data_IF_047525986034
#
_entry.id   IF_047525986034
#
_cell.length_a   1.000
_cell.length_b   1.000
_cell.length_c   1.000
_cell.angle_alpha   90.00
_cell.angle_beta   90.00
_cell.angle_gamma   90.00
#
_symmetry.space_group_name_H-M   'P 1'
#
loop_
_entity.id
_entity.type
_entity.pdbx_description
1 polymer ?
#
# COMPACT_ATOMS: atom_id res chain seq x y z
N UNK A 1 28.20 5.35 43.58
CA UNK A 1 27.37 5.37 44.95
C UNK A 1 28.43 5.28 46.12
N UNK A 2 29.32 4.93 46.30
CA UNK A 2 30.32 5.25 47.99
C UNK A 2 30.44 6.41 48.08
N UNK A 3 31.13 7.18 46.86
CA UNK A 3 31.44 8.89 47.00
C UNK A 3 30.27 9.37 47.54
N UNK A 4 28.94 9.48 46.69
CA UNK A 4 27.77 9.77 46.94
C UNK A 4 27.03 9.38 48.35
N UNK A 5 27.25 8.55 49.25
CA UNK A 5 27.04 8.10 50.19
C UNK A 5 27.84 8.98 51.43
N UNK A 6 29.53 8.91 51.22
CA UNK A 6 30.28 9.55 52.19
C UNK A 6 29.65 11.31 52.20
N UNK A 7 29.35 11.72 50.97
CA UNK A 7 29.25 13.17 51.18
C UNK A 7 27.67 13.60 51.65
N UNK A 8 26.37 12.93 51.24
CA UNK A 8 25.37 12.45 52.33
C UNK A 8 25.45 12.60 53.30
N UNK A 9 26.54 11.97 53.86
CA UNK A 9 26.66 11.40 55.24
C UNK A 9 27.04 12.72 56.18
N UNK A 10 28.24 13.62 55.64
CA UNK A 10 28.63 14.52 56.50
C UNK A 10 27.74 15.81 55.68
N UNK A 11 26.60 16.00 55.72
CA UNK A 11 25.92 16.52 55.39
C UNK A 11 24.41 16.87 57.04
N UNK A 12 24.87 17.02 57.78
CA UNK A 12 23.48 16.90 58.94
C UNK A 12 22.92 18.13 58.88
N UNK A 13 21.56 17.55 58.32
CA UNK A 13 20.28 18.63 57.29
C UNK A 13 19.66 18.77 58.74
N UNK A 14 19.92 18.60 60.05
CA UNK A 14 19.39 19.66 61.29
C UNK A 14 20.05 20.25 61.42
N UNK A 15 21.02 20.59 61.33
CA UNK A 15 21.44 22.02 61.78
C UNK A 15 21.30 23.06 60.92
N UNK A 16 20.83 24.41 61.79
CA UNK A 16 20.15 25.47 61.34
C UNK A 16 20.96 26.19 60.29
N UNK A 17 20.50 26.46 59.02
CA UNK A 17 21.60 27.09 58.01
C UNK A 17 22.19 28.43 58.45
N UNK A 18 23.64 28.57 58.56
CA UNK A 18 24.18 29.97 58.43
C UNK A 18 24.69 30.25 57.21
N UNK A 19 24.46 31.36 56.40
CA UNK A 19 24.46 31.35 55.00
C UNK A 19 26.16 32.49 55.32
N UNK A 20 26.72 32.77 56.59
CA UNK A 20 27.75 33.64 56.12
C UNK A 20 29.12 32.97 55.99
N UNK A 21 29.25 31.46 55.73
CA UNK A 21 30.60 30.97 55.90
C UNK A 21 30.44 30.80 54.17
N UNK A 22 31.68 31.66 53.41
CA UNK A 22 31.74 31.92 51.52
C UNK A 22 32.73 30.24 51.13
N UNK A 23 33.17 29.20 52.38
CA UNK A 23 33.95 28.30 52.03
C UNK A 23 32.84 26.85 51.66
N UNK A 24 31.74 27.01 52.38
CA UNK A 24 30.71 26.23 52.18
C UNK A 24 29.54 26.29 51.51
N UNK A 25 29.54 27.41 50.83
CA UNK A 25 28.63 27.46 49.72
C UNK A 25 29.41 27.52 48.54
N UNK A 26 30.87 27.34 48.32
CA UNK A 26 31.54 27.14 47.39
C UNK A 26 31.40 25.10 47.37
N UNK A 27 31.73 24.92 48.02
CA UNK A 27 31.92 23.63 48.34
C UNK A 27 30.51 22.67 47.67
N UNK A 28 29.62 23.57 47.83
CA UNK A 28 27.73 22.92 47.83
C UNK A 28 28.10 23.39 46.64
N UNK A 29 28.22 24.17 45.53
CA UNK A 29 28.26 24.33 44.31
C UNK A 29 29.18 23.52 44.00
N UNK A 30 30.25 23.56 44.24
CA UNK A 30 31.31 22.17 43.65
C UNK A 30 30.64 21.06 43.43
N UNK A 31 30.50 20.53 44.38
CA UNK A 31 29.43 19.08 44.57
C UNK A 31 28.27 19.24 43.80
N UNK A 32 27.43 19.76 43.74
CA UNK A 32 26.01 19.72 42.83
C UNK A 32 27.03 19.72 41.25
N UNK A 33 27.72 21.12 40.90
CA UNK A 33 28.68 20.88 39.69
C UNK A 33 29.20 19.56 39.26
N UNK A 34 29.70 18.82 40.41
CA UNK A 34 30.41 17.57 40.27
C UNK A 34 29.49 16.33 39.62
N UNK A 35 28.04 16.31 40.25
CA UNK A 35 26.96 15.91 40.12
C UNK A 35 26.10 16.43 38.82
N UNK A 36 26.00 17.15 38.77
CA UNK A 36 24.38 17.60 38.02
C UNK A 36 25.87 17.71 36.30
N UNK A 37 26.88 18.19 36.07
CA UNK A 37 27.74 18.06 34.63
C UNK A 37 27.29 16.52 34.35
N UNK A 38 28.14 15.68 34.64
CA UNK A 38 28.17 14.13 34.34
C UNK A 38 26.73 13.58 33.90
N UNK A 39 25.84 14.43 34.94
CA UNK A 39 24.54 13.63 35.06
C UNK A 39 23.58 14.26 33.63
N UNK A 40 23.83 15.62 33.31
CA UNK A 40 22.93 16.85 32.10
C UNK A 40 24.35 16.03 31.08
N UNK A 41 25.27 15.74 30.69
CA UNK A 41 26.26 14.80 30.05
C UNK A 41 25.48 13.96 29.53
N UNK A 42 25.21 13.01 30.49
CA UNK A 42 24.65 11.53 30.01
C UNK A 42 23.09 12.00 29.96
N UNK A 43 22.44 12.64 30.51
CA UNK A 43 21.30 12.96 29.54
C UNK A 43 21.54 14.03 28.24
N UNK A 44 22.16 14.69 28.40
CA UNK A 44 22.64 14.91 26.48
C UNK A 44 23.24 14.13 26.29
N UNK A 45 23.32 13.24 26.09
CA UNK A 45 24.39 12.04 25.02
C UNK A 45 23.22 11.14 24.70
N UNK A 46 22.11 10.39 26.45
CA UNK A 46 21.42 9.96 25.88
C UNK A 46 19.81 10.47 24.92
N UNK A 47 19.32 11.45 25.19
CA UNK A 47 18.65 12.00 24.45
C UNK A 47 18.55 12.99 23.42
N UNK A 48 20.05 13.80 23.45
CA UNK A 48 20.40 14.98 22.55
C UNK A 48 20.67 13.62 21.42
N UNK A 49 21.32 12.56 21.24
CA UNK A 49 22.21 12.17 19.91
C UNK A 49 20.98 11.48 19.30
N UNK A 50 19.98 10.64 20.25
CA UNK A 50 19.51 10.14 18.89
C UNK A 50 17.96 11.46 18.42
N UNK A 51 17.63 12.66 18.86
CA UNK A 51 17.26 13.67 18.24
C UNK A 51 17.94 14.26 17.24
N UNK A 52 19.30 14.12 17.47
CA UNK A 52 19.92 15.09 16.27
C UNK A 52 19.77 13.84 15.36
N UNK A 53 20.20 12.87 15.41
CA UNK A 53 20.00 11.82 14.70
C UNK A 53 18.73 11.38 13.86
N UNK A 54 17.44 11.30 14.67
CA UNK A 54 16.41 11.63 13.95
C UNK A 54 16.19 12.86 12.98
N UNK A 55 16.22 14.09 13.84
CA UNK A 55 16.09 15.26 12.91
C UNK A 55 17.27 15.38 11.59
N UNK A 56 18.39 14.50 11.94
CA UNK A 56 19.03 14.74 10.68
C UNK A 56 18.82 13.69 9.51
N UNK A 57 18.20 12.60 9.84
CA UNK A 57 17.34 11.95 8.64
C UNK A 57 16.29 12.33 8.13
N UNK A 58 15.24 13.46 9.04
CA UNK A 58 13.98 13.96 8.63
C UNK A 58 15.02 15.12 7.35
N UNK A 59 15.94 15.67 8.11
CA UNK A 59 16.56 16.84 6.92
C UNK A 59 17.14 16.33 6.03
N UNK A 60 17.77 15.02 5.67
CA UNK A 60 18.59 14.24 4.21
C UNK A 60 16.69 13.94 3.83
N UNK A 61 15.87 13.23 4.43
CA UNK A 61 14.49 13.28 3.65
C UNK A 61 13.81 14.27 2.80
N UNK A 62 14.19 15.86 3.38
CA UNK A 62 14.08 16.64 3.14
C UNK A 62 14.85 17.52 1.75
N UNK A 63 15.73 16.99 1.78
CA UNK A 63 16.69 17.94 0.62
C UNK A 63 17.23 16.86 -0.38
N UNK A 64 17.41 15.47 -0.27
CA UNK A 64 17.30 14.45 -1.20
C UNK A 64 16.29 13.45 -1.77
N UNK A 65 15.78 13.53 -3.00
CA UNK A 65 14.47 13.36 -3.27
C UNK A 65 14.51 11.71 -3.56
N UNK A 66 15.65 11.59 -3.78
CA UNK A 66 16.17 10.12 -4.66
C UNK A 66 16.26 9.74 -3.13
N UNK A 67 16.32 9.86 -1.63
CA UNK A 67 16.31 9.35 -0.58
C UNK A 67 15.56 9.17 -0.11
N UNK A 68 14.22 10.00 -0.42
CA UNK A 68 12.60 10.57 0.10
C UNK A 68 11.69 9.23 -0.70
N UNK A 69 11.62 9.31 -2.25
CA UNK A 69 11.68 8.16 -2.63
C UNK A 69 11.99 6.78 -2.23
N UNK A 70 12.91 6.58 -2.21
CA UNK A 70 13.47 5.03 -1.57
C UNK A 70 13.22 4.78 -0.48
N UNK A 71 12.70 5.81 0.42
CA UNK A 71 12.19 5.42 1.95
C UNK A 71 10.72 5.34 2.15
N UNK A 72 10.32 6.11 0.62
CA UNK A 72 8.67 5.74 0.49
C UNK A 72 8.05 4.34 0.00
N UNK A 73 9.08 3.87 -1.38
CA UNK A 73 9.06 3.11 -2.40
C UNK A 73 9.65 1.55 -1.65
N UNK A 74 10.50 1.81 -1.08
CA UNK A 74 11.48 0.69 -0.53
C UNK A 74 11.84 0.07 -1.92
N UNK A 75 11.76 0.65 -2.96
CA UNK A 75 11.83 -0.16 -4.06
C UNK A 75 13.75 -1.41 -4.34
N UNK A 76 14.25 -1.02 -3.92
CA UNK A 76 15.37 -1.53 -3.98
C UNK A 76 15.61 -3.08 -3.03
N UNK A 77 14.96 -2.79 -2.01
CA UNK A 77 14.47 -4.25 -1.62
C UNK A 77 13.71 -5.21 -1.62
N UNK A 78 14.45 -6.07 -2.71
CA UNK A 78 13.51 -7.17 -3.55
C UNK A 78 13.02 -8.03 -2.53
N UNK A 79 13.06 -8.73 -1.61
CA UNK A 79 12.55 -9.83 -1.30
C UNK A 79 12.26 -10.74 -2.00
N UNK A 80 13.14 -11.36 -3.08
CA UNK A 80 13.39 -12.51 -3.73
C UNK A 80 13.86 -13.08 -3.69
N UNK A 81 15.24 -12.94 -2.74
CA UNK A 81 16.60 -14.05 -1.89
C UNK A 81 16.62 -14.93 -2.64
N UNK A 82 17.60 -14.27 -3.59
CA UNK A 82 18.82 -14.82 -4.75
C UNK A 82 17.71 -15.97 -6.08
N UNK A 83 16.03 -15.66 -5.90
CA UNK A 83 15.57 -16.00 -7.20
C UNK A 83 15.39 -15.37 -8.17
N UNK A 84 14.96 -15.98 -9.09
CA UNK A 84 14.97 -15.21 -11.04
C UNK A 84 13.52 -14.97 -11.04
N UNK A 85 13.44 -13.06 -11.64
CA UNK A 85 12.16 -13.62 -11.39
C UNK A 85 11.73 -13.78 -13.27
N UNK A 86 12.00 -14.20 -13.94
CA UNK A 86 12.27 -14.50 -15.18
C UNK A 86 12.08 -16.58 -15.15
N UNK A 87 11.89 -16.70 -13.84
CA UNK A 87 11.93 -17.97 -13.73
C UNK A 87 11.14 -18.36 -12.54
N UNK A 88 9.49 -18.34 -12.80
CA UNK A 88 8.38 -18.31 -12.27
C UNK A 88 8.19 -19.74 -11.11
N UNK A 89 8.39 -20.76 -11.64
CA UNK A 89 8.85 -22.10 -11.11
C UNK A 89 9.10 -21.98 -9.61
N UNK A 90 10.02 -21.26 -9.50
CA UNK A 90 11.12 -20.46 -8.15
C UNK A 90 9.88 -20.07 -6.75
N UNK A 91 8.40 -20.14 -7.51
CA UNK A 91 7.78 -19.46 -6.50
C UNK A 91 7.13 -20.16 -6.96
N UNK A 92 6.61 -21.31 -7.24
CA UNK A 92 5.90 -22.30 -7.12
C UNK A 92 4.40 -22.75 -8.37
N UNK A 93 4.86 -21.75 -9.68
CA UNK A 93 3.61 -21.86 -10.50
C UNK A 93 4.22 -23.44 -11.21
N UNK A 94 3.47 -23.54 -11.97
CA UNK A 94 3.72 -25.23 -13.19
C UNK A 94 4.33 -24.23 -14.67
N UNK A 95 5.18 -24.99 -14.81
CA UNK A 95 5.93 -24.78 -16.40
C UNK A 95 5.18 -24.13 -17.46
N UNK A 96 5.45 -23.21 -17.81
CA UNK A 96 4.96 -22.16 -18.18
C UNK A 96 2.91 -21.64 -18.01
N UNK A 97 2.96 -21.87 -16.55
CA UNK A 97 1.96 -21.17 -16.48
C UNK A 97 1.61 -19.70 -16.14
N UNK A 98 3.12 -19.39 -16.43
CA UNK A 98 3.58 -17.90 -15.92
C UNK A 98 4.10 -17.22 -16.87
N UNK A 99 4.34 -16.02 -17.88
CA UNK A 99 5.36 -15.98 -18.76
C UNK A 99 5.33 -14.67 -18.31
N UNK A 100 7.20 -14.57 -18.16
CA UNK A 100 7.58 -13.17 -17.77
C UNK A 100 8.02 -12.31 -19.00
N UNK A 101 7.61 -11.14 -19.57
CA UNK A 101 7.75 -9.99 -20.68
C UNK A 101 7.97 -8.33 -20.32
N UNK A 102 8.68 -7.73 -21.13
CA UNK A 102 8.56 -6.29 -20.79
C UNK A 102 7.15 -5.63 -21.62
N UNK A 103 6.24 -4.28 -21.13
CA UNK A 103 5.64 -3.57 -21.35
C UNK A 103 6.39 -2.22 -21.44
N UNK A 104 6.75 -1.41 -22.46
CA UNK A 104 7.36 -0.50 -22.62
C UNK A 104 6.02 1.14 -22.37
N UNK A 105 6.70 1.86 -21.26
CA UNK A 105 5.88 2.83 -21.11
C UNK A 105 6.34 4.23 -22.42
N UNK A 106 5.22 5.39 -22.42
CA UNK A 106 5.63 6.17 -23.50
C UNK A 106 6.85 7.19 -23.28
N UNK A 107 7.19 7.24 -21.79
CA UNK A 107 9.02 7.82 -21.54
C UNK A 107 10.00 6.79 -21.55
N UNK A 108 9.60 5.25 -21.75
CA UNK A 108 11.02 4.56 -22.42
C UNK A 108 11.60 3.50 -21.04
N UNK A 109 10.39 4.07 -19.87
CA UNK A 109 10.74 2.85 -19.20
C UNK A 109 10.41 1.42 -19.52
N UNK A 110 11.05 0.12 -19.00
CA UNK A 110 10.81 -1.06 -19.73
C UNK A 110 9.54 -1.82 -17.97
N UNK A 111 8.85 -2.09 -18.26
CA UNK A 111 8.10 -2.69 -17.18
C UNK A 111 8.09 -4.10 -17.10
N UNK A 112 9.08 -4.55 -16.12
CA UNK A 112 8.84 -6.23 -16.07
C UNK A 112 7.65 -6.75 -15.49
N UNK A 113 6.85 -7.51 -16.16
CA UNK A 113 5.15 -7.90 -16.50
C UNK A 113 5.14 -9.78 -16.22
N UNK A 114 4.44 -9.91 -15.65
CA UNK A 114 4.05 -11.03 -15.47
C UNK A 114 2.65 -11.59 -15.87
N UNK A 115 2.44 -12.34 -16.84
CA UNK A 115 0.87 -13.24 -17.61
C UNK A 115 1.02 -14.37 -16.63
N UNK A 116 -0.24 -14.18 -15.45
CA UNK A 116 -0.55 -15.82 -14.82
C UNK A 116 -2.01 -15.93 -15.90
N UNK A 117 -1.81 -17.69 -16.12
CA UNK A 117 -2.75 -18.27 -16.74
C UNK A 117 -3.30 -18.88 -15.49
N UNK A 118 -4.81 -19.29 -15.86
CA UNK A 118 -5.51 -19.38 -14.60
C UNK A 118 -5.43 -21.04 -14.75
N UNK A 119 -5.77 -21.28 -13.45
CA UNK A 119 -5.21 -23.20 -13.91
C UNK A 119 -5.99 -24.24 -14.27
N UNK A 120 -7.51 -24.11 -14.44
CA UNK A 120 -7.90 -25.17 -15.34
C UNK A 120 -7.72 -24.44 -16.81
N UNK A 121 -7.86 -23.37 -17.25
CA UNK A 121 -7.22 -22.87 -18.74
C UNK A 121 -5.46 -23.39 -19.23
N UNK A 122 -4.83 -23.24 -17.99
CA UNK A 122 -3.40 -23.97 -18.20
C UNK A 122 -3.74 -25.33 -18.34
N UNK A 123 -4.12 -26.22 -17.22
CA UNK A 123 -4.54 -28.13 -17.00
C UNK A 123 -5.20 -28.17 -19.01
N UNK A 124 -6.28 -27.46 -19.19
CA UNK A 124 -6.73 -27.94 -20.68
C UNK A 124 -5.47 -27.79 -21.67
N UNK A 125 -4.52 -27.42 -21.74
CA UNK A 125 -3.65 -26.74 -23.11
C UNK A 125 -2.39 -27.04 -22.58
N UNK A 126 -2.01 -27.80 -21.09
CA UNK A 126 -1.19 -28.34 -20.86
C UNK A 126 -0.06 -28.57 -21.62
N UNK A 127 -0.34 -29.67 -22.59
CA UNK A 127 0.53 -30.19 -23.79
C UNK A 127 1.31 -29.42 -24.53
N UNK A 128 0.24 -28.35 -25.20
CA UNK A 128 0.94 -27.54 -25.80
C UNK A 128 1.82 -26.32 -25.26
N UNK A 129 1.48 -25.97 -24.10
CA UNK A 129 2.06 -24.88 -23.45
C UNK A 129 3.24 -25.93 -22.90
N UNK A 130 3.99 -26.75 -22.88
CA UNK A 130 4.56 -27.54 -22.57
C UNK A 130 5.42 -28.19 -23.64
N UNK A 131 5.15 -28.07 -24.94
CA UNK A 131 5.62 -27.42 -26.18
C UNK A 131 6.05 -26.68 -27.20
N UNK A 132 5.50 -25.36 -26.41
CA UNK A 132 5.68 -23.78 -26.78
C UNK A 132 7.81 -23.54 -26.56
N UNK A 133 8.02 -23.37 -27.17
CA UNK A 133 9.68 -23.47 -27.21
C UNK A 133 10.01 -21.85 -26.33
N UNK A 134 10.86 -21.35 -25.88
CA UNK A 134 12.19 -22.21 -25.13
C UNK A 134 11.73 -22.70 -23.93
N UNK A 135 12.58 -23.46 -22.95
CA UNK A 135 12.01 -24.16 -21.48
C UNK A 135 11.64 -22.90 -20.79
N UNK A 136 11.19 -21.81 -20.96
CA UNK A 136 10.56 -21.28 -19.85
C UNK A 136 11.78 -19.32 -19.76
N UNK A 137 11.29 -18.57 -19.37
CA UNK A 137 12.16 -17.52 -19.28
C UNK A 137 11.29 -16.33 -19.75
N UNK A 138 12.36 -15.44 -19.92
CA UNK A 138 11.46 -13.47 -20.37
C UNK A 138 11.29 -14.12 -21.98
N UNK A 139 10.00 -13.72 -22.56
CA UNK A 139 10.16 -13.56 -23.54
C UNK A 139 10.25 -12.14 -24.06
N UNK A 140 10.50 -12.55 -25.12
CA UNK A 140 11.25 -11.18 -26.19
C UNK A 140 9.38 -10.26 -26.83
N UNK A 141 8.67 -11.64 -27.40
CA UNK A 141 7.14 -11.40 -27.96
C UNK A 141 6.55 -11.94 -27.08
N UNK A 142 5.56 -11.75 -26.20
CA UNK A 142 4.39 -11.92 -25.67
C UNK A 142 3.77 -12.19 -26.25
N UNK A 143 2.85 -11.39 -27.25
CA UNK A 143 1.76 -11.74 -28.21
C UNK A 143 2.09 -13.13 -28.98
N UNK A 144 3.25 -13.80 -29.78
CA UNK A 144 3.79 -14.68 -30.11
C UNK A 144 3.34 -16.17 -29.14
N UNK A 145 3.07 -15.96 -27.86
CA UNK A 145 2.46 -17.10 -27.16
C UNK A 145 1.30 -17.34 -27.13
N UNK A 146 1.28 -18.98 -27.04
CA UNK A 146 -0.29 -19.41 -26.37
C UNK A 146 -0.98 -19.06 -25.48
N UNK A 147 0.05 -18.46 -24.34
CA UNK A 147 -0.57 -17.94 -23.20
C UNK A 147 -1.42 -16.74 -23.71
N UNK A 148 -1.12 -15.48 -24.26
CA UNK A 148 -1.59 -14.13 -25.13
C UNK A 148 -2.57 -14.82 -26.26
N UNK A 149 -2.56 -15.85 -26.79
CA UNK A 149 -3.45 -16.38 -27.70
C UNK A 149 -4.68 -16.68 -26.48
N UNK A 150 -4.67 -17.77 -25.82
CA UNK A 150 -5.47 -17.76 -24.74
C UNK A 150 -6.35 -16.64 -23.81
N UNK A 151 -5.69 -15.60 -23.92
CA UNK A 151 -6.12 -14.45 -23.18
C UNK A 151 -6.80 -13.60 -24.14
N UNK A 152 -6.54 -13.37 -25.40
CA UNK A 152 -7.39 -12.53 -26.71
C UNK A 152 -8.09 -13.36 -27.13
N UNK A 153 -8.22 -14.24 -28.03
CA UNK A 153 -9.05 -14.96 -28.38
C UNK A 153 -10.31 -15.69 -27.68
N UNK A 154 -10.11 -15.87 -26.17
CA UNK A 154 -11.74 -16.26 -25.59
C UNK A 154 -12.25 -14.88 -25.26
N UNK A 155 -13.47 -15.35 -26.23
CA UNK A 155 -14.53 -14.34 -26.14
C UNK A 155 -15.36 -14.16 -24.64
N UNK A 156 -15.12 -14.81 -23.72
CA UNK A 156 -15.07 -14.53 -21.89
C UNK A 156 -13.92 -14.35 -21.69
N UNK A 157 -12.72 -14.13 -22.11
CA UNK A 157 -11.67 -13.41 -20.91
C UNK A 157 -11.95 -12.82 -20.20
N UNK A 158 -11.21 -12.53 -18.98
CA UNK A 158 -11.54 -11.36 -18.11
C UNK A 158 -10.12 -11.12 -17.56
N UNK A 159 -9.97 -10.09 -16.93
CA UNK A 159 -8.17 -9.84 -16.41
C UNK A 159 -8.35 -9.39 -14.95
N UNK A 160 -7.67 -9.65 -14.30
CA UNK A 160 -7.74 -8.58 -13.14
C UNK A 160 -5.86 -8.40 -13.27
N UNK A 161 -6.22 -6.91 -13.03
CA UNK A 161 -4.97 -5.75 -12.79
C UNK A 161 -4.45 -6.08 -12.09
N UNK A 162 -3.36 -6.48 -11.33
CA UNK A 162 -2.85 -6.87 -10.30
C UNK A 162 -1.74 -5.39 -9.79
N UNK A 163 -1.53 -4.58 -8.48
CA UNK A 163 -0.89 -4.11 -8.58
C UNK A 163 -0.22 -4.07 -7.09
N UNK A 164 1.30 -4.26 -6.91
CA UNK A 164 1.64 -4.96 -5.63
C UNK A 164 1.95 -3.59 -4.65
N UNK A 165 1.89 -4.02 -3.59
CA UNK A 165 2.66 -3.26 -2.34
C UNK A 165 3.85 -2.65 -2.16
N UNK A 166 4.29 -1.61 -1.16
CA UNK A 166 5.74 -1.11 -1.72
C UNK A 166 6.81 -1.99 -1.25
N UNK A 167 7.84 -2.08 -1.57
CA UNK A 167 8.92 -2.84 -0.92
C UNK A 167 8.63 -4.41 -2.46
N UNK A 168 9.68 -5.26 -2.02
CA UNK A 168 9.72 -6.74 -2.41
C UNK A 168 9.46 -6.33 -4.01
N UNK A 169 9.21 -7.13 -5.07
CA UNK A 169 8.71 -7.43 -6.52
C UNK A 169 7.17 -8.09 -6.73
N UNK A 170 6.90 -8.44 -7.93
CA UNK A 170 5.36 -9.28 -8.07
C UNK A 170 5.68 -10.32 -7.41
N UNK A 171 6.54 -11.02 -7.28
CA UNK A 171 7.12 -12.39 -6.72
C UNK A 171 7.23 -12.65 -5.11
N UNK A 172 7.39 -11.21 -4.33
CA UNK A 172 7.48 -11.30 -2.74
C UNK A 172 6.75 -11.60 -2.46
N UNK A 173 7.16 -13.05 -1.05
CA UNK A 173 6.04 -13.10 -0.12
C UNK A 173 4.86 -13.84 -0.53
N UNK A 174 3.73 -13.18 -0.15
CA UNK A 174 2.20 -13.90 -0.40
C UNK A 174 1.76 -13.70 -1.85
N UNK A 175 2.41 -12.91 -2.57
CA UNK A 175 1.49 -12.19 -3.93
C UNK A 175 1.60 -13.27 -4.82
N UNK A 176 2.53 -14.18 -4.92
CA UNK A 176 2.41 -15.50 -6.03
C UNK A 176 1.22 -16.30 -5.78
N UNK A 177 0.95 -16.32 -4.28
CA UNK A 177 0.11 -17.25 -3.68
C UNK A 177 -1.13 -16.74 -4.37
N UNK A 178 -1.46 -15.33 -3.79
CA UNK A 178 -2.60 -14.73 -4.07
C UNK A 178 -2.98 -14.25 -5.34
N UNK A 179 -2.00 -14.69 -6.10
CA UNK A 179 -2.84 -14.83 -7.80
C UNK A 179 -3.84 -15.85 -7.86
N UNK A 180 -3.62 -17.14 -7.24
CA UNK A 180 -4.64 -17.89 -7.73
C UNK A 180 -5.95 -17.91 -6.76
N UNK A 181 -6.31 -16.94 -5.86
CA UNK A 181 -7.41 -16.20 -5.00
C UNK A 181 -7.99 -15.37 -6.00
N UNK A 182 -7.41 -14.84 -6.79
CA UNK A 182 -8.29 -13.55 -7.83
C UNK A 182 -8.85 -14.29 -9.06
N UNK A 183 -8.25 -15.73 -9.32
CA UNK A 183 -9.10 -16.47 -10.27
C UNK A 183 -9.87 -17.48 -10.08
N UNK A 184 -10.11 -17.97 -8.88
CA UNK A 184 -10.65 -18.97 -8.17
C UNK A 184 -12.20 -19.06 -8.47
N UNK A 185 -12.58 -17.95 -8.62
CA UNK A 185 -14.05 -18.60 -9.01
C UNK A 185 -14.61 -18.45 -10.35
N UNK A 186 -13.44 -18.11 -11.13
CA UNK A 186 -13.65 -18.84 -12.39
C UNK A 186 -12.51 -19.25 -13.38
N UNK A 187 -11.68 -20.23 -12.92
CA UNK A 187 -10.01 -20.79 -13.22
C UNK A 187 -10.23 -20.78 -14.91
N UNK A 188 -11.47 -20.67 -15.84
CA UNK A 188 -11.03 -20.94 -16.84
C UNK A 188 -10.71 -19.71 -17.75
N UNK A 189 -11.64 -18.63 -16.94
CA UNK A 189 -11.48 -17.38 -17.98
C UNK A 189 -10.85 -16.08 -17.20
N UNK A 190 -10.46 -16.03 -15.99
CA UNK A 190 -9.98 -14.94 -15.08
C UNK A 190 -8.52 -14.86 -15.29
N UNK A 191 -7.57 -14.72 -15.92
CA UNK A 191 -6.11 -14.22 -16.38
C UNK A 191 -5.73 -13.04 -15.20
N UNK A 192 -4.62 -13.06 -14.74
CA UNK A 192 -3.97 -12.24 -14.01
C UNK A 192 -3.26 -11.25 -14.92
N UNK A 193 -3.09 -10.20 -14.57
CA UNK A 193 -1.47 -9.30 -15.27
C UNK A 193 -1.01 -8.95 -13.96
N UNK A 194 0.21 -8.77 -13.78
CA UNK A 194 0.69 -8.25 -12.94
C UNK A 194 2.22 -7.69 -13.60
N UNK A 195 2.76 -6.81 -12.71
CA UNK A 195 4.56 -5.90 -13.43
C UNK A 195 4.31 -5.20 -11.64
N UNK A 196 6.51 -5.20 -11.94
CA UNK A 196 6.86 -4.78 -11.56
C UNK A 196 6.94 -2.99 -11.24
N UNK A 197 6.45 -1.83 -10.94
CA UNK A 197 6.61 -0.75 -10.93
C UNK A 197 8.09 -0.59 -11.67
N UNK A 198 8.34 1.17 -11.84
CA UNK A 198 9.68 1.49 -12.31
C UNK A 198 10.38 1.57 -11.44
N UNK A 199 11.42 0.67 -11.73
CA UNK A 199 12.76 0.91 -10.44
C UNK A 199 12.62 -0.11 -9.73
N UNK A 200 11.22 -0.77 -9.46
CA UNK A 200 10.94 -2.22 -8.69
C UNK A 200 11.86 -3.34 -9.53
N UNK A 201 12.22 -4.24 -8.77
CA UNK A 201 12.66 -5.63 -9.53
C UNK A 201 13.56 -5.47 -10.42
N UNK A 202 13.04 -6.40 -11.58
CA UNK A 202 13.64 -5.88 -13.19
C UNK A 202 13.16 -4.84 -13.81
N UNK A 203 12.54 -4.19 -13.37
CA UNK A 203 12.03 -3.04 -14.58
C UNK A 203 12.87 -1.59 -13.83
N UNK A 204 13.06 -1.36 -15.01
CA UNK A 204 13.80 -0.14 -15.35
C UNK A 204 13.28 1.25 -14.53
N UNK A 205 14.51 2.11 -14.57
CA UNK A 205 13.73 3.53 -14.26
C UNK A 205 14.13 4.08 -12.51
N UNK A 206 13.12 5.08 -11.99
CA UNK A 206 13.24 5.12 -10.82
C UNK A 206 11.72 5.64 -10.26
N UNK A 207 11.58 5.56 -9.26
CA UNK A 207 9.81 5.68 -8.93
C UNK A 207 9.68 7.12 -8.35
N UNK A 208 8.65 7.84 -8.79
CA UNK A 208 7.96 8.86 -8.68
C UNK A 208 6.43 8.50 -8.41
N UNK A 209 5.80 9.13 -7.83
CA UNK A 209 3.79 9.41 -7.87
C UNK A 209 3.41 9.49 -9.34
N UNK A 210 3.87 10.34 -9.85
CA UNK A 210 3.43 10.47 -11.39
C UNK A 210 3.98 9.26 -12.31
N UNK A 211 5.40 8.53 -11.77
CA UNK A 211 5.90 7.65 -13.19
C UNK A 211 4.95 6.69 -12.49
N UNK A 212 4.66 6.24 -12.02
CA UNK A 212 4.24 5.06 -11.19
C UNK A 212 2.36 4.91 -11.44
N UNK A 213 2.02 6.15 -11.65
CA UNK A 213 0.70 6.58 -12.11
C UNK A 213 1.05 6.22 -13.77
N UNK A 214 1.71 6.87 -14.62
CA UNK A 214 2.40 6.72 -15.84
C UNK A 214 2.42 4.49 -16.25
N UNK A 215 3.10 4.25 -15.24
CA UNK A 215 3.06 2.84 -15.19
C UNK A 215 1.97 1.93 -15.73
N UNK A 216 0.86 2.85 -14.37
CA UNK A 216 -0.40 2.10 -14.01
C UNK A 216 -1.43 2.43 -15.06
N UNK A 217 -1.03 3.53 -16.08
CA UNK A 217 -2.26 3.91 -16.97
C UNK A 217 -1.69 3.21 -18.73
N UNK A 218 -0.40 2.70 -18.15
CA UNK A 218 0.65 2.07 -19.34
C UNK A 218 0.07 0.65 -19.63
N UNK A 219 0.07 -0.26 -18.27
CA UNK A 219 -0.84 -1.64 -18.24
C UNK A 219 -2.27 -1.69 -18.43
N UNK A 220 -3.22 -0.61 -18.14
CA UNK A 220 -4.50 -0.98 -18.79
C UNK A 220 -4.46 -0.82 -20.18
N UNK A 221 -3.63 0.45 -20.95
CA UNK A 221 -3.69 0.47 -22.08
C UNK A 221 -3.34 -0.60 -22.78
N UNK A 222 -2.22 -1.25 -22.17
CA UNK A 222 -1.86 -2.65 -22.55
C UNK A 222 -3.22 -3.77 -23.16
N UNK A 223 -3.64 -3.58 -21.52
CA UNK A 223 -5.15 -4.67 -21.66
C UNK A 223 -5.64 -4.13 -22.50
N UNK A 224 -6.46 -3.05 -22.50
CA UNK A 224 -7.20 -2.76 -23.67
C UNK A 224 -6.92 -2.53 -25.17
N UNK A 225 -5.98 -2.49 -25.30
CA UNK A 225 -5.58 -2.13 -26.90
C UNK A 225 -4.71 -3.31 -27.29
N UNK A 226 -3.83 -3.83 -26.57
CA UNK A 226 -2.97 -4.83 -27.15
C UNK A 226 -3.61 -6.06 -27.06
N UNK A 227 -3.74 -6.60 -25.61
CA UNK A 227 -4.65 -7.94 -25.56
C UNK A 227 -6.13 -7.81 -25.80
N UNK A 228 -6.57 -6.57 -26.33
CA UNK A 228 -7.95 -6.24 -26.27
C UNK A 228 -9.10 -6.81 -25.36
N UNK A 229 -9.22 -6.51 -23.96
CA UNK A 229 -9.88 -7.20 -23.39
C UNK A 229 -11.03 -6.03 -23.35
N UNK A 230 -12.13 -5.64 -23.43
CA UNK A 230 -12.98 -4.60 -23.08
C UNK A 230 -12.58 -3.92 -21.23
N UNK A 231 -12.43 -2.73 -21.30
CA UNK A 231 -13.10 -2.56 -19.85
C UNK A 231 -13.82 -3.37 -18.59
N UNK A 232 -15.33 -3.18 -18.87
CA UNK A 232 -16.13 -3.75 -18.33
C UNK A 232 -15.42 -5.31 -18.21
N UNK A 233 -14.89 -6.21 -18.65
CA UNK A 233 -14.14 -7.36 -18.66
C UNK A 233 -12.91 -7.10 -17.42
N UNK A 234 -11.99 -5.93 -16.87
CA UNK A 234 -11.17 -5.94 -16.46
C UNK A 234 -11.52 -5.28 -15.06
N UNK A 235 -10.92 -5.96 -14.03
CA UNK A 235 -10.89 -5.84 -12.35
C UNK A 235 -9.66 -4.79 -12.12
N UNK A 236 -9.51 -3.88 -11.04
CA UNK A 236 -8.72 -3.42 -11.19
C UNK A 236 -7.80 -3.97 -9.32
N UNK A 237 -7.44 -4.47 -8.65
CA UNK A 237 -6.88 -5.04 -8.41
C UNK A 237 -5.63 -4.77 -7.14
N UNK A 238 -5.58 -3.94 -6.16
CA UNK A 238 -4.55 -3.44 -5.09
C UNK A 238 -4.47 -3.87 -3.94
N UNK A 239 -3.40 -3.41 -2.98
CA UNK A 239 -2.97 -4.13 -1.53
C UNK A 239 -1.82 -2.69 -0.96
N UNK A 240 -1.95 -2.26 -0.57
CA UNK A 240 -1.04 -1.37 0.31
C UNK A 240 -0.92 -0.11 -1.22
N UNK A 241 0.44 -0.38 -1.07
CA UNK A 241 0.52 0.84 -1.80
C UNK A 241 0.17 0.95 -3.57
N UNK A 242 -0.43 -0.40 -3.84
CA UNK A 242 -1.14 -0.67 -4.84
C UNK A 242 -2.38 -0.34 -5.17
N UNK A 243 -2.93 -0.49 -3.81
CA UNK A 243 -4.06 0.12 -3.71
C UNK A 243 -4.40 1.83 -4.27
N UNK A 244 -3.29 2.42 -3.60
CA UNK A 244 -3.38 3.99 -4.42
C UNK A 244 -3.14 4.27 -5.16
N UNK A 245 -1.72 3.11 -6.33
CA UNK A 245 -1.90 2.90 -7.47
C UNK A 245 -3.40 3.03 -8.43
N UNK A 246 -3.93 1.60 -8.10
CA UNK A 246 -5.02 1.58 -8.65
C UNK A 246 -6.55 2.58 -8.68
N UNK A 247 -6.67 3.52 -7.13
CA UNK A 247 -7.30 4.30 -7.29
C UNK A 247 -6.75 5.39 -7.79
N UNK A 248 -5.57 5.60 -8.57
CA UNK A 248 -5.06 7.12 -9.09
C UNK A 248 -5.49 6.15 -10.19
N UNK A 249 -5.40 5.49 -11.23
CA UNK A 249 -5.32 4.76 -12.43
C UNK A 249 -6.97 5.00 -12.51
N UNK A 250 -7.88 4.52 -11.28
CA UNK A 250 -9.31 4.61 -12.35
C UNK A 250 -9.40 5.85 -12.06
N UNK A 251 -8.97 6.84 -11.55
CA UNK A 251 -9.27 8.00 -11.17
C UNK A 251 -9.12 9.19 -12.27
N UNK A 252 -8.25 8.55 -12.62
CA UNK A 252 -7.21 9.13 -14.10
C UNK A 252 -8.17 9.01 -15.11
N UNK A 253 -8.51 7.81 -15.45
CA UNK A 253 -9.33 7.09 -16.73
C UNK A 253 -10.61 7.62 -16.21
N UNK A 254 -10.85 7.50 -15.72
CA UNK A 254 -12.60 7.77 -15.41
C UNK A 254 -12.73 9.30 -16.14
N UNK A 255 -11.72 10.19 -15.64
CA UNK A 255 -11.35 11.93 -16.28
C UNK A 255 -11.05 12.30 -17.98
N UNK A 256 -10.45 10.94 -18.37
CA UNK A 256 -10.53 10.84 -19.83
C UNK A 256 -11.81 10.98 -20.80
N UNK A 257 -12.01 11.17 -22.13
CA UNK A 257 -12.52 11.34 -23.34
C UNK A 257 -12.37 10.39 -24.16
N UNK A 258 -12.74 9.31 -24.36
CA UNK A 258 -13.91 8.56 -23.67
C UNK A 258 -13.66 8.12 -22.57
N UNK A 259 -14.08 8.29 -21.26
CA UNK A 259 -14.24 7.87 -20.05
C UNK A 259 -14.00 6.38 -20.03
N UNK A 260 -13.24 5.26 -18.95
CA UNK A 260 -13.04 4.36 -18.87
C UNK A 260 -13.73 3.83 -17.80
N UNK A 261 -14.23 2.55 -17.77
CA UNK A 261 -15.17 2.20 -16.70
C UNK A 261 -14.20 0.64 -16.40
N UNK A 262 -14.01 0.28 -15.38
CA UNK A 262 -13.51 -1.00 -15.41
C UNK A 262 -14.79 -1.57 -14.30
N UNK A 263 -15.06 -3.41 -14.52
CA UNK A 263 -15.81 -4.27 -14.09
C UNK A 263 -15.81 -3.82 -12.47
N UNK A 264 -14.80 -3.19 -11.67
CA UNK A 264 -14.22 -3.36 -10.35
C UNK A 264 -13.57 -2.42 -9.91
N UNK A 265 -13.09 -1.56 -8.72
CA UNK A 265 -12.20 -1.34 -8.48
C UNK A 265 -12.30 -2.79 -6.77
N UNK A 266 -10.99 -3.38 -6.73
CA UNK A 266 -11.03 -3.67 -5.42
C UNK A 266 -9.63 -3.75 -4.56
N UNK A 267 -9.47 -3.08 -3.35
CA UNK A 267 -8.61 -2.60 -2.93
C UNK A 267 -8.12 -3.53 -1.56
N UNK A 268 -6.87 -3.70 -0.72
CA UNK A 268 -6.53 -4.23 0.56
C UNK A 268 -5.22 -3.47 0.88
N UNK A 269 -5.71 -3.53 2.48
CA UNK A 269 -4.83 -3.08 3.42
C UNK A 269 -4.11 -1.68 3.04
N UNK A 270 -5.14 -0.43 2.74
CA UNK A 270 -5.39 0.26 2.00
C UNK A 270 -5.19 1.59 2.65
N UNK A 271 -4.66 2.79 2.87
CA UNK A 271 -4.31 3.92 3.15
C UNK A 271 -5.12 5.33 2.66
N UNK A 272 -5.41 5.86 3.60
CA UNK A 272 -6.24 7.24 3.16
C UNK A 272 -4.86 7.82 2.17
N UNK A 273 -3.99 8.78 3.22
CA UNK A 273 -3.10 9.31 2.09
C UNK A 273 -1.77 9.30 2.91
N UNK A 274 -0.40 9.33 1.97
CA UNK A 274 0.85 9.11 2.81
C UNK A 274 1.10 10.41 3.77
N UNK A 275 0.36 11.50 3.83
CA UNK A 275 0.73 12.21 4.89
C UNK A 275 0.16 11.57 6.53
N UNK A 276 -1.02 11.17 6.13
CA UNK A 276 -1.97 10.49 7.18
C UNK A 276 -1.48 9.35 8.18
N UNK A 277 -0.89 8.62 6.61
CA UNK A 277 -0.58 7.17 6.85
C UNK A 277 0.98 7.61 8.39
N UNK A 278 1.98 8.23 7.52
CA UNK A 278 3.34 8.70 8.11
C UNK A 278 2.98 9.35 9.54
N UNK A 279 2.00 9.88 10.34
CA UNK A 279 1.09 9.89 11.19
C UNK A 279 1.18 8.87 12.61
N UNK A 280 0.38 7.44 11.74
CA UNK A 280 0.46 6.05 12.40
C UNK A 280 1.11 5.10 12.03
N UNK A 281 1.82 5.00 10.80
CA UNK A 281 2.84 4.27 10.72
C UNK A 281 3.88 3.67 11.21
N UNK A 282 4.11 2.42 11.69
CA UNK A 282 5.05 1.69 12.20
C UNK A 282 5.95 0.50 11.63
N UNK A 283 7.18 0.86 11.48
CA UNK A 283 8.12 -0.24 10.52
C UNK A 283 7.82 -1.33 11.40
N UNK A 284 7.36 -2.17 10.75
CA UNK A 284 7.49 -3.97 11.33
C UNK A 284 6.61 -3.80 13.35
N UNK A 285 5.28 -3.22 13.18
CA UNK A 285 4.52 -2.68 13.83
C UNK A 285 5.19 -2.16 15.32
N UNK A 286 6.05 -2.03 15.57
CA UNK A 286 6.98 -1.29 16.72
C UNK A 286 7.68 0.12 16.41
N UNK A 287 8.39 0.28 15.55
CA UNK A 287 9.24 1.65 15.49
C UNK A 287 8.05 2.47 14.61
N UNK A 288 7.59 3.79 15.26
CA UNK A 288 7.11 4.82 14.60
C UNK A 288 7.66 5.98 13.82
N UNK A 289 7.48 5.93 12.74
CA UNK A 289 8.27 7.06 11.80
C UNK A 289 8.47 8.12 12.49
N UNK A 290 7.48 8.95 11.91
CA UNK A 290 7.01 10.35 12.08
C UNK A 290 6.03 10.98 13.44
N UNK A 291 5.69 9.42 14.17
CA UNK A 291 4.83 9.80 15.43
C UNK A 291 5.47 10.80 16.51
N UNK A 292 6.89 10.79 17.10
CA UNK A 292 6.75 12.01 17.45
C UNK A 292 6.65 13.56 17.14
N UNK A 293 6.92 13.57 15.81
CA UNK A 293 6.75 14.89 14.87
C UNK A 293 5.35 14.87 14.75
N UNK A 294 4.50 13.95 14.58
CA UNK A 294 2.74 14.31 14.22
C UNK A 294 2.38 15.28 15.59
N UNK A 295 3.02 14.70 16.38
CA UNK A 295 2.19 15.54 17.88
C UNK A 295 2.25 17.27 17.90
N UNK A 296 3.57 17.98 17.02
CA UNK A 296 3.83 19.05 17.21
C UNK A 296 3.26 19.52 15.65
N UNK A 297 1.96 19.89 15.24
CA UNK A 297 1.10 20.24 14.16
C UNK A 297 1.75 21.18 13.32
N UNK A 298 2.21 22.62 13.48
CA UNK A 298 3.37 23.06 12.65
C UNK A 298 4.40 22.28 12.28
N UNK A 299 5.05 21.65 12.83
CA UNK A 299 6.40 20.79 12.70
C UNK A 299 5.92 19.61 11.39
N UNK A 300 4.79 18.58 11.91
CA UNK A 300 4.02 18.19 10.82
C UNK A 300 3.44 18.71 9.59
N UNK A 301 3.47 19.40 9.78
CA UNK A 301 2.76 20.40 8.61
C UNK A 301 3.69 21.23 7.83
N UNK A 302 5.07 21.26 8.10
CA UNK A 302 6.56 21.79 7.50
C UNK A 302 6.91 20.10 6.57
N UNK A 303 6.92 19.37 7.45
CA UNK A 303 7.24 17.69 6.76
C UNK A 303 6.14 17.55 5.47
N UNK A 304 5.14 17.31 5.80
CA UNK A 304 4.22 16.58 5.05
C UNK A 304 4.08 17.63 3.84
N UNK A 305 4.18 18.84 3.51
CA UNK A 305 4.68 20.09 2.55
C UNK A 305 5.69 19.14 1.81
N UNK A 306 7.08 19.05 2.11
CA UNK A 306 8.13 18.52 1.87
C UNK A 306 7.66 16.80 1.13
N UNK A 307 7.04 15.95 1.28
CA UNK A 307 6.79 14.74 0.49
C UNK A 307 6.32 14.84 -1.08
N UNK A 308 7.70 14.51 -1.51
CA UNK A 308 7.54 14.34 -3.33
C UNK A 308 6.01 13.46 -3.83
N UNK A 309 5.97 12.39 -3.00
CA UNK A 309 4.72 11.61 -3.21
C UNK A 309 4.36 11.60 -1.83
N UNK A 310 2.28 12.29 -2.74
CA UNK A 310 1.19 12.44 -1.26
C UNK A 310 0.54 11.40 -1.43
N UNK A 311 0.10 10.97 -2.83
CA UNK A 311 -0.35 9.73 -2.42
C UNK A 311 -1.88 10.13 -1.94
N UNK A 312 -2.67 11.19 -2.56
CA UNK A 312 -3.82 11.86 -1.92
C UNK A 312 -4.76 10.59 -2.46
N UNK A 313 -5.11 9.68 -1.89
CA UNK A 313 -6.62 8.21 -2.23
C UNK A 313 -7.49 9.09 -1.87
N UNK A 314 -7.79 9.65 -1.07
CA UNK A 314 -9.10 10.28 -0.62
C UNK A 314 -9.96 11.45 -1.73
N UNK A 315 -8.87 11.65 -1.82
CA UNK A 315 -9.23 13.31 -2.68
C UNK A 315 -9.81 12.41 -4.05
N UNK A 316 -8.74 11.22 -4.33
CA UNK A 316 -8.89 10.86 -6.13
C UNK A 316 -9.99 9.52 -5.86
N UNK A 317 -10.19 9.02 -4.51
CA UNK A 317 -11.47 8.26 -5.34
C UNK A 317 -12.91 8.76 -4.99
N UNK A 318 -13.07 10.03 -4.08
CA UNK A 318 -14.04 11.29 -4.48
C UNK A 318 -14.56 11.22 -5.52
N UNK A 319 -12.95 12.02 -6.46
CA UNK A 319 -13.15 12.57 -7.55
C UNK A 319 -13.31 11.17 -8.87
N UNK A 320 -13.13 9.98 -8.44
CA UNK A 320 -13.36 8.85 -9.03
C UNK A 320 -14.66 8.47 -8.95
N UNK A 321 -15.99 8.82 -8.00
CA UNK A 321 -17.04 8.35 -8.04
C UNK A 321 -17.74 9.44 -8.33
N UNK A 322 -17.33 10.84 -8.19
CA UNK A 322 -18.00 11.75 -9.05
C UNK A 322 -17.84 11.42 -10.68
N UNK A 323 -16.72 11.25 -11.31
CA UNK A 323 -16.92 11.49 -12.60
C UNK A 323 -17.17 10.12 -12.80
N UNK A 324 -16.82 8.94 -12.64
CA UNK A 324 -17.41 8.04 -13.28
C UNK A 324 -18.63 7.50 -13.38
N UNK A 325 -19.20 7.04 -14.54
CA UNK A 325 -20.40 6.92 -14.98
C UNK A 325 -21.04 5.83 -14.17
N UNK A 326 -20.19 4.61 -14.27
CA UNK A 326 -20.71 3.26 -12.96
C UNK A 326 -19.34 2.63 -12.53
N UNK A 327 -19.66 2.34 -11.07
CA UNK A 327 -18.44 1.97 -10.47
C UNK A 327 -19.03 0.57 -9.40
N UNK A 328 -18.01 -0.36 -9.32
CA UNK A 328 -17.97 -1.75 -7.83
C UNK A 328 -16.60 -1.23 -7.48
N UNK A 329 -17.25 -1.17 -5.84
CA UNK A 329 -15.72 -0.38 -5.49
C UNK A 329 -15.68 -1.71 -3.64
N UNK A 330 -14.81 -2.81 -3.75
CA UNK A 330 -14.45 -3.13 -2.54
C UNK A 330 -13.44 -2.67 -1.55
N UNK A 331 -13.53 -2.09 -0.29
CA UNK A 331 -12.71 -2.15 0.46
C UNK A 331 -12.50 -3.48 1.56
N UNK A 332 -11.02 -3.95 1.21
CA UNK A 332 -11.05 -4.85 2.09
C UNK A 332 -9.91 -4.56 3.32
N UNK A 333 -10.28 -4.67 4.58
CA UNK A 333 -9.38 -4.53 6.01
C UNK A 333 -9.13 -5.61 6.49
N UNK A 334 -8.05 -5.84 7.23
CA UNK A 334 -8.03 -6.82 8.55
C UNK A 334 -7.89 -6.13 10.02
N UNK A 335 -8.68 -6.63 10.63
CA UNK A 335 -8.65 -6.03 12.07
C UNK A 335 -6.99 -6.30 12.54
N UNK A 336 -6.34 -7.37 12.68
CA UNK A 336 -5.18 -8.01 12.93
C UNK A 336 -4.29 -7.13 11.88
N UNK A 337 -4.42 -6.42 11.28
CA UNK A 337 -3.21 -5.83 10.14
C UNK A 337 -2.73 -4.89 11.31
N UNK A 338 -1.02 -5.06 11.73
CA UNK A 338 -0.25 -4.60 12.28
C UNK A 338 0.40 -3.38 11.96
N UNK A 339 0.17 -3.12 10.30
CA UNK A 339 1.20 -2.54 9.61
C UNK A 339 0.59 -1.15 9.09
N UNK A 340 -0.56 -1.14 9.12
CA UNK A 340 -1.62 0.00 8.66
C UNK A 340 -3.34 -0.32 9.14
N UNK A 341 -3.64 0.54 10.56
CA UNK A 341 -4.80 0.37 10.84
C UNK A 341 -5.99 0.79 10.21
N UNK A 342 -6.83 -0.13 10.10
CA UNK A 342 -8.46 -0.14 9.30
C UNK A 342 -8.66 1.25 9.18
N UNK A 343 -8.68 1.85 9.80
CA UNK A 343 -9.00 3.25 10.18
C UNK A 343 -9.32 3.72 9.01
N UNK A 344 -8.24 3.52 7.90
CA UNK A 344 -7.89 4.18 6.99
C UNK A 344 -8.91 3.28 5.90
N UNK A 345 -8.80 2.61 5.43
CA UNK A 345 -9.61 1.86 4.85
C UNK A 345 -11.40 2.52 4.85
N UNK A 346 -12.04 2.80 6.38
CA UNK A 346 -13.21 3.06 6.81
C UNK A 346 -13.21 4.75 6.55
N UNK A 347 -12.02 5.68 6.25
CA UNK A 347 -11.82 7.29 6.28
C UNK A 347 -12.18 7.30 4.45
N UNK A 348 -11.82 6.00 4.02
CA UNK A 348 -11.55 5.78 2.57
C UNK A 348 -13.19 5.49 1.43
N UNK A 349 -13.52 4.41 2.86
CA UNK A 349 -15.33 4.19 2.51
C UNK A 349 -16.41 5.31 2.58
N UNK A 350 -15.70 6.51 3.81
CA UNK A 350 -17.04 7.26 4.06
C UNK A 350 -16.35 8.47 3.17
N UNK A 351 -15.37 9.02 2.36
CA UNK A 351 -15.22 9.32 1.37
C UNK A 351 -15.84 9.07 0.18
N UNK A 352 -15.94 8.18 -0.30
CA UNK A 352 -16.58 7.93 -1.23
C UNK A 352 -18.18 7.53 -1.39
N UNK A 353 -18.50 7.08 -0.20
CA UNK A 353 -19.90 7.22 -0.01
C UNK A 353 -20.49 8.85 0.18
N UNK A 354 -19.24 9.69 0.59
CA UNK A 354 -19.85 11.46 0.95
C UNK A 354 -19.92 11.46 -0.61
N UNK A 355 -18.83 11.25 -1.25
CA UNK A 355 -18.83 11.68 -2.95
C UNK A 355 -19.96 11.09 -3.64
N UNK A 356 -20.36 10.15 -3.42
CA UNK A 356 -21.30 9.55 -3.92
C UNK A 356 -22.73 10.08 -3.56
N UNK A 357 -23.21 10.61 -2.65
CA UNK A 357 -24.15 11.37 -2.08
C UNK A 357 -24.01 12.89 -2.43
N UNK A 358 -23.19 13.54 -2.83
CA UNK A 358 -23.09 14.87 -3.38
C UNK A 358 -23.13 15.56 -2.23
N UNK A 359 -22.27 15.56 -1.05
CA UNK A 359 -22.47 15.59 0.65
C UNK A 359 -21.44 16.92 0.40
N UNK A 360 -21.65 18.14 0.20
CA UNK A 360 -20.18 19.34 -0.21
C UNK A 360 -19.61 19.44 1.79
N UNK A 361 -20.37 19.62 2.70
CA UNK A 361 -19.88 19.97 4.17
C UNK A 361 -19.85 19.27 5.10
N UNK A 362 -19.42 18.46 6.15
CA UNK A 362 -19.20 17.63 6.86
C UNK A 362 -20.07 17.90 7.96
N UNK A 363 -20.00 19.34 8.64
CA UNK A 363 -20.76 19.68 9.92
C UNK A 363 -22.04 19.93 9.94
N UNK A 364 -23.05 19.46 8.77
CA UNK A 364 -24.29 19.77 8.88
C UNK A 364 -24.80 18.55 9.04
N UNK A 365 -24.55 17.37 8.81
CA UNK A 365 -25.10 15.73 7.95
C UNK A 365 -24.28 14.86 8.44
N UNK A 366 -23.00 14.91 9.30
CA UNK A 366 -21.88 13.62 9.17
C UNK A 366 -22.47 12.88 10.05
N UNK A 367 -23.27 13.46 11.38
CA UNK A 367 -23.65 12.75 12.21
C UNK A 367 -24.68 11.49 11.72
N UNK A 368 -25.74 11.44 10.68
CA UNK A 368 -26.48 11.35 10.43
C UNK A 368 -26.22 10.18 9.51
N UNK A 369 -25.31 10.76 8.49
CA UNK A 369 -24.82 9.85 7.54
C UNK A 369 -23.38 8.10 8.05
N UNK A 370 -22.98 8.83 9.29
CA UNK A 370 -22.27 7.43 10.45
C UNK A 370 -23.55 6.92 10.82
N UNK A 371 -24.46 7.40 11.38
CA UNK A 371 -26.18 6.44 11.95
C UNK A 371 -26.38 5.75 10.64
N UNK A 372 -26.32 6.17 9.62
CA UNK A 372 -27.01 5.59 8.30
C UNK A 372 -26.03 4.28 7.93
N UNK A 373 -24.68 4.69 7.85
CA UNK A 373 -23.48 3.94 7.66
C UNK A 373 -24.02 2.63 8.53
N UNK A 374 -23.55 2.75 9.93
CA UNK A 374 -23.62 1.73 10.97
C UNK A 374 -24.43 0.91 10.94
N UNK A 375 -25.92 1.09 10.90
CA UNK A 375 -27.35 0.93 10.28
C UNK A 375 -26.94 -0.45 9.30
N UNK A 376 -26.36 -0.37 8.46
CA UNK A 376 -25.82 -0.84 6.96
C UNK A 376 -24.88 -2.16 7.21
N UNK A 377 -24.50 -1.79 8.38
CA UNK A 377 -23.45 -2.69 8.95
C UNK A 377 -23.49 -4.12 9.16
N UNK A 378 -23.29 -5.48 8.78
CA UNK A 378 -23.74 -6.79 8.94
C UNK A 378 -22.70 -7.54 9.40
N UNK A 379 -22.90 -8.01 10.54
CA UNK A 379 -21.62 -8.55 11.54
C UNK A 379 -21.89 -10.32 10.99
N UNK A 380 -21.00 -10.77 10.87
CA UNK A 380 -20.38 -12.16 10.43
C UNK A 380 -19.82 -13.11 11.68
N UNK A 381 -20.12 -12.59 12.24
CA UNK A 381 -19.30 -13.98 13.91
C UNK A 381 -17.70 -13.39 13.37
N UNK A 382 -16.94 -14.53 13.45
CA UNK A 382 -15.32 -14.28 13.28
C UNK A 382 -15.19 -14.13 11.33
N UNK A 383 -15.95 -13.93 10.79
CA UNK A 383 -15.85 -13.29 9.37
C UNK A 383 -15.91 -11.50 9.59
N UNK A 384 -15.65 -11.03 10.79
CA UNK A 384 -15.52 -10.12 11.04
C UNK A 384 -17.07 -9.50 9.86
N UNK A 385 -17.31 -7.81 9.32
CA UNK A 385 -18.00 -7.28 8.96
C UNK A 385 -18.46 -6.80 7.35
N UNK A 386 -19.35 -6.54 6.83
CA UNK A 386 -19.33 -5.96 5.47
C UNK A 386 -20.31 -4.74 5.91
N UNK A 387 -20.18 -3.91 5.28
CA UNK A 387 -20.93 -2.54 5.05
C UNK A 387 -21.41 -2.17 3.68
N UNK A 388 -22.48 -2.50 2.80
CA UNK A 388 -22.57 -1.93 1.61
C UNK A 388 -23.83 -0.97 1.43
N UNK A 389 -23.05 0.56 0.85
CA UNK A 389 -23.63 1.38 0.46
C UNK A 389 -24.06 1.21 -1.00
N UNK A 390 -25.15 0.99 -1.18
CA UNK A 390 -25.89 1.17 -2.87
C UNK A 390 -26.00 2.67 -3.01
N UNK A 391 -25.89 2.93 -4.64
CA UNK A 391 -25.27 4.27 -5.18
C UNK A 391 -26.49 3.95 -6.91
N UNK A 392 -26.76 4.87 -7.12
CA UNK A 392 -27.42 4.89 -8.37
C UNK A 392 -26.19 4.85 -9.62
N UNK A 393 -25.16 4.65 -9.21
CA UNK A 393 -23.82 4.23 -10.45
C UNK A 393 -23.27 2.88 -10.14
N UNK A 394 -23.97 1.95 -8.95
CA UNK A 394 -23.55 0.64 -8.63
C UNK A 394 -23.23 0.63 -6.83
N UNK A 395 -21.97 0.46 -6.54
CA UNK A 395 -21.62 -0.25 -4.35
C UNK A 395 -20.65 0.16 -4.56
N UNK A 396 -20.50 0.76 -3.43
CA UNK A 396 -19.32 1.08 -2.59
C UNK A 396 -19.75 0.08 -1.27
N UNK A 397 -18.08 -0.91 -1.31
CA UNK A 397 -18.37 -1.64 -0.13
C UNK A 397 -17.14 -1.59 0.93
N UNK A 398 -17.31 -1.82 2.19
CA UNK A 398 -16.61 -2.19 2.93
C UNK A 398 -16.68 -3.72 3.63
N UNK A 399 -15.37 -4.14 3.69
CA UNK A 399 -15.26 -5.29 4.38
C UNK A 399 -14.06 -5.68 5.30
N UNK A 400 -14.52 -5.86 6.73
CA UNK A 400 -13.55 -5.59 8.06
C UNK A 400 -13.15 -7.23 7.82
N UNK A 401 -12.39 -7.96 7.71
CA UNK A 401 -12.45 -9.00 7.90
C UNK A 401 -11.42 -9.28 9.89
N UNK A 402 -11.64 -10.24 10.46
CA UNK A 402 -11.51 -10.03 12.13
C UNK A 402 -9.45 -10.86 11.60
N UNK A 403 -9.56 -11.10 10.70
CA UNK A 403 -8.09 -12.37 10.69
C UNK A 403 -7.89 -11.99 9.15
N UNK A 404 -6.66 -11.74 9.19
CA UNK A 404 -5.93 -12.01 7.23
C UNK A 404 -4.51 -11.01 7.29
N UNK A 405 -4.23 -10.40 8.57
CA UNK A 405 -2.56 -9.93 8.42
C UNK A 405 -2.98 -8.63 7.40
N UNK A 406 -1.36 -8.37 7.21
CA UNK A 406 -1.18 -6.82 6.16
C UNK A 406 -1.21 -7.60 4.79
N UNK A 407 -0.30 -8.46 4.98
CA UNK A 407 -0.22 -9.22 3.58
C UNK A 407 -1.00 -10.51 2.66
N UNK A 408 -1.06 -11.39 3.46
CA UNK A 408 -2.03 -12.42 3.52
C UNK A 408 -3.52 -12.38 3.53
N UNK A 409 -3.87 -11.19 3.58
CA UNK A 409 -5.30 -10.88 3.02
C UNK A 409 -6.00 -11.12 2.11
N UNK A 410 -4.65 -10.87 0.74
CA UNK A 410 -4.78 -10.70 -0.62
C UNK A 410 -5.04 -12.30 -0.80
N UNK A 411 -4.69 -13.34 -0.37
CA UNK A 411 -4.56 -14.45 -0.77
C UNK A 411 -6.09 -15.01 -0.31
N UNK A 412 -7.06 -15.09 0.26
CA UNK A 412 -7.93 -15.08 1.01
C UNK A 412 -9.00 -15.21 -0.08
N UNK A 413 -10.39 -16.53 0.27
CA UNK A 413 -11.55 -16.63 -0.46
C UNK A 413 -12.19 -15.09 -0.36
N UNK A 414 -12.07 -14.24 0.47
CA UNK A 414 -12.47 -13.15 0.97
C UNK A 414 -12.37 -12.02 -0.20
N UNK A 415 -11.01 -12.39 -0.44
CA UNK A 415 -10.33 -11.25 -2.13
C UNK A 415 -11.12 -12.06 -3.58
N UNK A 416 -11.08 -13.46 -3.49
CA UNK A 416 -11.52 -13.90 -4.42
C UNK A 416 -13.07 -13.67 -4.72
N UNK A 417 -13.89 -14.00 -3.53
CA UNK A 417 -15.69 -13.44 -3.02
C UNK A 417 -15.83 -12.07 -3.76
N UNK A 418 -14.54 -10.67 -3.33
CA UNK A 418 -14.43 -9.44 -3.85
C UNK A 418 -14.34 -9.23 -5.53
N UNK A 419 -13.36 -10.17 -6.06
CA UNK A 419 -13.48 -9.91 -7.09
C UNK A 419 -14.31 -10.72 -8.20
N UNK A 420 -15.00 -11.58 -7.59
CA UNK A 420 -16.15 -12.43 -8.16
C UNK A 420 -17.40 -11.08 -8.49
N UNK A 421 -17.58 -10.82 -7.28
CA UNK A 421 -18.61 -10.01 -7.14
C UNK A 421 -18.66 -8.61 -8.00
N UNK A 422 -16.97 -8.35 -8.24
CA UNK A 422 -16.73 -7.05 -9.40
C UNK A 422 -17.13 -7.49 -10.57
N UNK A 423 -16.89 -8.53 -11.51
CA UNK A 423 -16.68 -9.56 -12.50
C UNK A 423 -18.32 -9.54 -12.72
N UNK A 424 -19.32 -9.79 -11.56
CA UNK A 424 -20.71 -9.80 -11.85
C UNK A 424 -21.36 -8.90 -11.54
N UNK A 425 -20.70 -7.62 -11.18
CA UNK A 425 -21.52 -6.32 -11.30
C UNK A 425 -22.07 -5.68 -12.34
N UNK A 426 -21.37 -6.02 -13.64
CA UNK A 426 -21.22 -5.75 -15.32
C UNK A 426 -22.56 -5.78 -15.51
N UNK A 427 -22.95 -7.46 -15.18
CA UNK A 427 -23.73 -8.28 -16.26
C UNK A 427 -25.05 -7.98 -15.72
N UNK A 428 -25.79 -6.99 -14.46
CA UNK A 428 -27.03 -6.27 -14.33
C UNK A 428 -27.11 -5.07 -14.52
#
# INVERSE_FOLDING_TARGET
>A
MAELCYVLTSLDLSASIDTSEPSRLYLITMVAFSVLRPTMLALGLTLGLPAILYFSILGALVVAPSLQAHAIYLHKVALTWFKDLNTPEQFGFAHHQVTPFYISTPDGVKLHTWHVLPLAAYESHQEELLAQGPDGGLVDKFEETLNFRLLKENPNARLVLYFHGTSGTMASGWRPDSYRSLYSADPVNTHVLTFDYRGYGESTGSPSEDGIITDAVTIANWAIHTAGIPPERIVIFGQSLGSAVAIALVSELAQKTPSVHFAGLVVTATFADIPQLTATYRIGGFIPVLSPVAKVKPLFAFFARQLSSTWYNMYRLGEFVKAAERYDITLLHAEDDTDIPMEHSIKLYREAVRAAEGVKDLTENEGALLSRISSLEKGRGEGGSITVWPTSKGNIRLEILKYGVHDKIMAYPATGLAISRAFASVQK
#
